data_IF_278665707304
#
_entry.id   IF_278665707304
#
_cell.length_a   1.000
_cell.length_b   1.000
_cell.length_c   1.000
_cell.angle_alpha   90.00
_cell.angle_beta   90.00
_cell.angle_gamma   90.00
#
_symmetry.space_group_name_H-M   'P 1'
#
loop_
_entity.id
_entity.type
_entity.pdbx_description
1 polymer ?
#
# COMPACT_ATOMS: atom_id res chain seq x y z
N UNK A 1 41.51 -23.24 -21.14
CA UNK A 1 40.87 -22.05 -21.26
C UNK A 1 39.56 -21.83 -20.07
N UNK A 2 40.20 -21.09 -18.69
CA UNK A 2 39.49 -20.83 -17.22
C UNK A 2 37.58 -20.76 -17.38
N UNK A 3 37.31 -21.63 -16.64
CA UNK A 3 35.73 -21.19 -15.93
C UNK A 3 36.04 -20.26 -15.00
N UNK A 4 34.91 -19.36 -15.41
CA UNK A 4 34.58 -18.11 -14.54
C UNK A 4 33.44 -17.65 -14.13
N UNK A 5 32.58 -17.66 -13.09
CA UNK A 5 31.65 -16.95 -12.08
C UNK A 5 30.49 -16.59 -12.91
N UNK A 6 29.45 -17.20 -12.50
CA UNK A 6 28.45 -17.42 -12.08
C UNK A 6 27.67 -16.39 -10.77
N UNK A 7 27.60 -15.26 -10.70
CA UNK A 7 27.21 -14.08 -9.85
C UNK A 7 25.82 -14.21 -9.36
N UNK A 8 25.72 -14.39 -7.91
CA UNK A 8 24.20 -14.53 -7.18
C UNK A 8 23.85 -12.76 -7.22
N UNK A 9 22.93 -12.29 -8.02
CA UNK A 9 22.05 -10.95 -7.92
C UNK A 9 21.51 -11.05 -6.20
N UNK A 10 22.54 -10.43 -5.79
CA UNK A 10 22.42 -9.80 -4.07
C UNK A 10 21.25 -8.42 -3.98
N UNK A 11 19.76 -8.85 -3.49
CA UNK A 11 18.73 -7.87 -2.96
C UNK A 11 19.83 -7.15 -2.10
N UNK A 12 19.75 -5.63 -2.36
CA UNK A 12 19.78 -4.49 -1.63
C UNK A 12 18.80 -4.52 -0.22
N UNK A 13 19.47 -5.50 1.40
CA UNK A 13 18.66 -5.11 2.20
C UNK A 13 18.94 -3.53 2.34
N UNK A 14 17.76 -3.07 2.81
CA UNK A 14 17.56 -2.09 3.24
C UNK A 14 17.47 -1.48 4.89
N UNK A 15 18.57 -0.94 5.66
CA UNK A 15 18.19 -0.97 6.98
C UNK A 15 17.39 0.07 7.23
N UNK A 16 16.56 -0.58 8.13
CA UNK A 16 15.65 0.41 9.06
C UNK A 16 16.58 1.39 10.08
N UNK A 17 16.58 1.97 9.25
CA UNK A 17 16.86 3.94 10.63
C UNK A 17 15.60 4.58 10.82
N UNK A 18 15.17 4.08 12.07
CA UNK A 18 14.00 4.54 13.16
C UNK A 18 14.99 5.95 12.99
N UNK A 19 14.54 7.10 12.40
CA UNK A 19 15.10 8.33 12.65
C UNK A 19 13.77 9.52 12.57
N UNK A 20 14.38 10.26 13.93
CA UNK A 20 13.60 11.13 14.36
C UNK A 20 12.84 12.11 13.49
N UNK A 21 11.98 12.58 13.43
CA UNK A 21 11.12 13.65 12.98
C UNK A 21 10.25 14.42 13.99
N UNK A 22 10.60 15.19 15.25
CA UNK A 22 11.09 16.98 14.25
C UNK A 22 10.19 17.56 15.34
N UNK A 23 10.37 18.67 16.07
CA UNK A 23 9.48 19.39 16.74
C UNK A 23 9.25 20.31 16.33
N UNK A 24 8.26 20.86 15.91
CA UNK A 24 7.81 22.37 15.13
C UNK A 24 7.07 23.19 16.36
N UNK A 25 7.65 24.01 17.00
CA UNK A 25 7.24 24.60 17.89
C UNK A 25 6.48 25.89 17.48
N UNK A 26 5.28 25.73 17.55
CA UNK A 26 4.60 26.79 17.53
C UNK A 26 3.69 27.32 18.85
N UNK A 27 4.24 28.78 19.31
CA UNK A 27 4.27 28.94 20.71
C UNK A 27 2.98 29.99 20.45
N UNK A 28 2.04 29.86 20.88
CA UNK A 28 0.80 31.02 20.98
C UNK A 28 0.16 30.44 22.36
N UNK A 29 0.07 31.87 23.01
CA UNK A 29 -0.47 31.91 24.56
C UNK A 29 -1.88 31.70 24.65
N UNK A 30 -2.12 30.71 25.21
CA UNK A 30 -3.56 30.28 25.83
C UNK A 30 -3.89 30.78 27.76
N UNK A 31 -4.47 31.77 27.54
CA UNK A 31 -4.97 32.23 28.99
C UNK A 31 -5.77 31.16 29.62
N UNK A 32 -4.92 29.95 30.63
CA UNK A 32 -5.43 29.42 31.09
C UNK A 32 -6.56 29.89 32.01
N UNK A 33 -8.40 29.05 31.59
CA UNK A 33 -9.41 29.16 32.85
C UNK A 33 -9.39 28.11 33.88
N UNK A 34 -9.46 28.86 34.70
CA UNK A 34 -9.01 27.90 36.43
C UNK A 34 -10.15 26.55 36.20
N UNK A 35 -9.54 25.59 36.97
CA UNK A 35 -9.92 23.91 37.70
C UNK A 35 -11.03 23.81 36.96
N UNK A 36 -10.91 22.51 35.93
CA UNK A 36 -11.69 21.75 35.56
C UNK A 36 -11.53 20.68 36.27
N UNK A 37 -12.00 19.83 37.08
CA UNK A 37 -12.12 18.22 37.72
C UNK A 37 -12.41 17.97 36.25
N UNK A 38 -11.22 17.58 35.58
CA UNK A 38 -11.51 16.74 34.26
C UNK A 38 -12.64 15.17 34.59
N UNK A 39 -13.54 14.89 34.54
CA UNK A 39 -14.72 13.75 34.92
C UNK A 39 -13.51 12.28 35.35
N UNK A 40 -13.59 12.08 36.50
CA UNK A 40 -12.80 11.52 36.71
C UNK A 40 -10.82 11.15 37.29
N UNK A 41 -10.94 12.30 37.21
CA UNK A 41 -9.10 12.50 38.11
C UNK A 41 -9.45 13.04 39.03
N UNK A 42 -9.32 12.87 40.13
CA UNK A 42 -8.91 13.57 41.50
C UNK A 42 -8.36 14.80 42.00
N UNK A 43 -8.90 15.87 42.30
CA UNK A 43 -8.81 17.14 43.04
C UNK A 43 -7.77 17.37 43.94
N UNK A 44 -6.84 18.49 44.14
CA UNK A 44 -6.23 18.67 45.07
C UNK A 44 -6.71 18.60 46.41
N UNK A 45 -7.83 19.13 46.32
CA UNK A 45 -8.97 19.28 47.78
C UNK A 45 -9.56 17.51 48.06
N UNK A 46 -9.82 16.99 47.38
CA UNK A 46 -10.16 15.61 47.52
C UNK A 46 -8.73 14.82 47.76
N UNK A 47 -7.61 14.65 47.36
CA UNK A 47 -6.23 14.17 47.84
C UNK A 47 -6.15 14.60 49.25
N UNK A 48 -6.11 15.98 49.58
CA UNK A 48 -5.62 16.11 51.07
C UNK A 48 -6.83 15.48 51.91
N UNK A 49 -8.13 15.84 51.55
CA UNK A 49 -9.02 15.24 52.45
C UNK A 49 -8.96 13.79 52.32
N UNK A 50 -8.41 13.18 51.20
CA UNK A 50 -8.08 11.29 51.74
C UNK A 50 -7.24 11.35 51.97
N UNK A 51 -6.11 11.98 52.66
CA UNK A 51 -5.22 11.77 53.36
C UNK A 51 -5.21 12.03 54.60
N UNK A 52 -6.44 12.35 54.99
CA UNK A 52 -7.01 12.35 57.11
C UNK A 52 -7.14 10.98 57.18
N UNK A 53 -7.33 10.06 56.85
CA UNK A 53 -8.05 8.93 56.79
C UNK A 53 -7.25 7.38 56.91
N UNK A 54 -6.48 6.84 56.81
CA UNK A 54 -5.81 5.90 56.75
C UNK A 54 -6.70 4.71 55.04
N UNK A 55 -7.68 4.10 55.42
CA UNK A 55 -8.89 3.48 54.53
C UNK A 55 -9.14 4.91 53.17
N UNK A 56 -9.40 6.19 53.34
CA UNK A 56 -9.55 6.74 52.11
C UNK A 56 -8.29 7.32 51.27
N UNK A 57 -6.95 7.34 52.21
CA UNK A 57 -5.56 7.58 51.55
C UNK A 57 -5.18 6.35 50.59
N UNK A 58 -5.31 4.82 51.38
CA UNK A 58 -5.51 3.68 50.30
C UNK A 58 -6.12 3.74 49.26
N UNK A 59 -7.49 3.94 48.90
CA UNK A 59 -8.41 4.12 48.13
C UNK A 59 -7.82 4.95 46.95
N UNK A 60 -7.32 6.06 47.25
CA UNK A 60 -7.19 7.30 46.59
C UNK A 60 -5.63 6.98 45.95
N UNK A 61 -5.19 6.32 46.81
CA UNK A 61 -3.66 6.10 46.08
C UNK A 61 -3.67 4.75 44.77
N UNK A 62 -4.67 3.77 45.31
CA UNK A 62 -5.08 2.67 44.02
C UNK A 62 -5.82 3.30 43.13
N UNK A 63 -6.85 4.40 42.97
CA UNK A 63 -7.46 4.88 41.98
C UNK A 63 -6.57 5.83 40.99
N UNK A 64 -5.17 6.66 42.10
CA UNK A 64 -4.24 7.15 41.11
C UNK A 64 -3.55 6.23 40.51
N UNK A 65 -3.04 5.08 40.92
CA UNK A 65 -1.79 4.12 40.53
C UNK A 65 -2.76 3.78 39.39
N UNK A 66 -4.20 3.62 39.27
CA UNK A 66 -4.36 2.82 38.10
C UNK A 66 -4.46 4.04 36.76
N UNK A 67 -5.08 5.03 37.11
CA UNK A 67 -5.22 6.64 36.54
C UNK A 67 -3.73 6.76 35.52
N UNK A 68 -2.87 6.42 36.03
CA UNK A 68 -1.32 6.43 35.51
C UNK A 68 -0.86 5.38 35.04
N UNK A 69 -1.28 3.87 35.59
CA UNK A 69 -1.61 3.03 33.98
C UNK A 69 -2.17 2.76 32.99
N UNK A 70 -3.64 4.15 32.78
CA UNK A 70 -4.96 4.29 32.21
C UNK A 70 -4.29 4.92 30.97
N UNK A 71 -3.58 6.12 31.48
CA UNK A 71 -2.79 6.65 30.49
C UNK A 71 -1.53 6.52 29.93
N UNK A 72 -1.25 5.98 30.37
CA UNK A 72 0.44 5.18 29.96
C UNK A 72 0.03 3.93 28.50
N UNK A 73 -1.43 3.33 28.75
CA UNK A 73 -1.91 2.62 27.90
C UNK A 73 -2.48 3.27 26.72
N UNK A 74 -3.62 4.30 27.00
CA UNK A 74 -3.93 5.00 25.99
C UNK A 74 -3.02 5.31 25.15
N UNK A 75 -1.64 5.68 25.61
CA UNK A 75 -0.72 6.50 24.62
C UNK A 75 -0.12 5.15 24.27
N UNK A 76 0.51 4.27 24.92
CA UNK A 76 1.17 3.23 24.20
C UNK A 76 0.08 2.76 22.93
N UNK A 77 -0.90 2.38 23.25
CA UNK A 77 -2.49 1.81 21.88
C UNK A 77 -2.30 2.80 21.18
N UNK A 78 -2.49 3.95 21.68
CA UNK A 78 -2.70 4.77 20.14
C UNK A 78 -1.22 4.88 19.28
N UNK A 79 -0.07 5.24 19.86
CA UNK A 79 0.86 4.95 19.23
C UNK A 79 0.58 3.58 18.10
N UNK A 80 0.60 2.62 18.89
CA UNK A 80 0.91 1.24 18.08
C UNK A 80 -0.72 1.36 17.34
N UNK A 81 -1.46 2.43 17.06
CA UNK A 81 -2.70 2.20 16.29
C UNK A 81 -2.17 3.22 14.99
N UNK A 82 -0.85 4.19 15.38
CA UNK A 82 -0.97 5.00 14.80
C UNK A 82 0.41 4.33 13.20
N UNK A 83 1.77 3.21 13.90
CA UNK A 83 2.43 2.51 13.29
C UNK A 83 1.67 1.59 12.32
N UNK A 84 0.74 0.90 13.02
CA UNK A 84 -0.40 0.17 12.23
C UNK A 84 -0.59 1.26 10.78
N UNK A 85 -1.54 1.96 11.04
CA UNK A 85 -1.96 3.14 10.29
C UNK A 85 -1.21 3.29 9.15
N UNK A 86 0.28 3.53 9.63
CA UNK A 86 1.33 4.48 8.75
C UNK A 86 1.92 3.04 7.43
N UNK A 87 1.72 1.78 8.22
CA UNK A 87 2.48 0.58 7.13
C UNK A 87 1.12 0.27 6.28
N UNK A 88 -0.39 0.61 7.01
CA UNK A 88 -1.44 0.15 5.79
C UNK A 88 -1.00 1.11 5.10
N UNK A 89 -0.80 2.43 4.81
CA UNK A 89 -0.62 3.25 3.78
C UNK A 89 0.61 3.54 3.36
N UNK A 90 1.90 2.78 4.20
CA UNK A 90 2.87 2.42 3.09
C UNK A 90 2.63 1.43 2.01
N UNK A 91 1.87 0.37 2.51
CA UNK A 91 1.08 -1.20 1.71
C UNK A 91 0.65 -0.63 0.45
N UNK A 92 -0.22 0.30 1.04
CA UNK A 92 -1.23 0.83 -0.45
C UNK A 92 -0.55 1.94 -1.41
N UNK A 93 0.69 2.50 -0.87
CA UNK A 93 1.63 3.21 -2.10
C UNK A 93 2.37 2.22 -2.72
N UNK A 94 2.98 0.80 -1.97
CA UNK A 94 3.63 -0.30 -2.86
C UNK A 94 2.67 -0.93 -4.14
N UNK A 95 1.32 -1.07 -3.53
CA UNK A 95 0.07 -1.16 -4.65
C UNK A 95 -0.54 -0.50 -5.44
N UNK A 96 -0.38 1.19 -5.65
CA UNK A 96 -0.69 2.21 -6.20
C UNK A 96 0.67 2.09 -7.44
N UNK A 97 1.75 1.80 -7.04
CA UNK A 97 3.14 1.76 -7.62
C UNK A 97 2.95 0.77 -8.77
N UNK A 98 2.95 -0.53 -8.47
CA UNK A 98 2.60 -1.87 -8.91
C UNK A 98 1.56 -1.49 -9.77
N UNK A 99 0.59 -1.14 -9.53
CA UNK A 99 -0.58 -0.91 -10.58
C UNK A 99 -0.50 0.59 -11.36
N UNK A 100 0.26 1.24 -11.44
CA UNK A 100 1.00 2.36 -12.18
C UNK A 100 1.71 2.01 -13.50
N UNK A 101 2.23 1.02 -12.68
CA UNK A 101 3.40 0.36 -14.02
C UNK A 101 2.89 -0.52 -14.57
N UNK A 102 1.88 -1.01 -14.18
CA UNK A 102 1.10 -2.49 -15.16
C UNK A 102 0.42 -1.77 -16.14
N UNK A 103 -0.49 -0.74 -15.73
CA UNK A 103 -1.06 0.40 -16.49
C UNK A 103 -0.35 0.60 -17.65
N UNK A 104 0.48 1.48 -17.46
CA UNK A 104 1.96 2.22 -18.21
C UNK A 104 2.86 1.34 -19.16
N UNK A 105 2.94 -0.06 -19.02
CA UNK A 105 3.28 -1.03 -20.06
C UNK A 105 1.64 -1.68 -20.68
N UNK A 106 1.13 -1.87 -20.01
CA UNK A 106 -0.32 -2.41 -20.95
C UNK A 106 -0.53 -1.25 -21.81
N UNK A 107 -0.76 -0.59 -21.46
CA UNK A 107 -0.92 1.14 -22.83
C UNK A 107 -0.23 1.03 -23.87
N UNK A 108 1.42 0.96 -23.50
CA UNK A 108 2.58 0.83 -24.28
C UNK A 108 2.04 -0.65 -25.28
N UNK A 109 1.58 -1.59 -25.14
CA UNK A 109 1.38 -2.68 -25.44
C UNK A 109 0.22 -2.55 -26.41
N UNK A 110 -0.55 -1.68 -25.75
CA UNK A 110 -2.28 -1.87 -26.40
C UNK A 110 -1.89 -0.40 -27.99
N UNK A 111 -0.87 0.60 -27.71
CA UNK A 111 -0.85 1.36 -28.68
C UNK A 111 0.75 0.91 -29.81
N UNK A 112 1.07 -0.32 -29.33
CA UNK A 112 2.08 -1.16 -30.41
C UNK A 112 1.12 -2.09 -31.55
N UNK A 113 0.28 -2.51 -30.39
CA UNK A 113 -0.83 -4.00 -31.19
C UNK A 113 -1.94 -2.76 -32.34
N UNK A 114 -2.17 -1.52 -31.19
CA UNK A 114 -3.11 -0.54 -32.88
C UNK A 114 -2.62 -0.68 -33.83
N UNK A 115 -0.75 0.18 -33.70
CA UNK A 115 -0.25 0.33 -34.60
C UNK A 115 -0.44 -0.74 -35.87
N UNK A 116 0.14 -1.90 -35.41
CA UNK A 116 0.19 -3.08 -36.03
C UNK A 116 -1.08 -3.62 -36.72
N UNK A 117 -2.17 -3.33 -36.23
CA UNK A 117 -3.69 -3.78 -36.39
C UNK A 117 -4.05 -2.63 -37.68
N UNK A 118 -3.43 -1.60 -37.41
CA UNK A 118 -3.92 -0.52 -38.81
C UNK A 118 -2.91 -1.19 -39.81
N UNK A 119 -1.74 -1.09 -39.74
CA UNK A 119 -0.92 -1.90 -40.98
C UNK A 119 -1.36 -2.82 -41.44
N UNK A 120 -2.23 -4.01 -40.57
CA UNK A 120 -2.50 -5.41 -41.01
C UNK A 120 -3.98 -4.94 -41.94
N UNK A 121 -5.00 -4.37 -41.45
CA UNK A 121 -5.89 -3.45 -41.93
C UNK A 121 -5.40 -2.86 -43.61
N UNK A 122 -5.00 -2.28 -43.47
CA UNK A 122 -4.35 -1.37 -44.80
C UNK A 122 -3.95 -2.75 -46.02
N UNK A 123 -3.43 -3.59 -45.47
CA UNK A 123 -2.33 -4.42 -46.24
C UNK A 123 -3.56 -5.38 -46.46
N UNK A 124 -4.61 -5.84 -45.69
CA UNK A 124 -5.70 -6.57 -46.35
C UNK A 124 -6.80 -5.85 -47.00
N UNK A 125 -6.95 -4.28 -47.20
CA UNK A 125 -7.84 -3.25 -47.79
C UNK A 125 -7.47 -3.50 -48.89
N UNK A 126 -6.32 -3.34 -49.20
CA UNK A 126 -5.59 -3.33 -50.81
C UNK A 126 -5.51 -4.37 -51.36
N UNK A 127 -5.19 -5.35 -50.66
CA UNK A 127 -5.82 -6.76 -51.76
C UNK A 127 -7.17 -7.31 -52.07
N UNK A 128 -7.91 -7.00 -50.80
CA UNK A 128 -9.47 -6.40 -51.12
C UNK A 128 -9.91 -5.42 -52.37
N UNK A 129 -9.29 -4.60 -52.56
CA UNK A 129 -9.39 -3.38 -53.76
C UNK A 129 -8.62 -4.07 -55.20
N UNK A 130 -7.46 -4.50 -55.08
CA UNK A 130 -7.22 -5.22 -56.07
C UNK A 130 -7.90 -6.52 -56.50
N UNK A 131 -8.25 -7.43 -56.00
CA UNK A 131 -9.24 -8.29 -55.72
C UNK A 131 -10.56 -8.11 -56.55
N UNK A 132 -11.21 -6.88 -56.28
CA UNK A 132 -12.15 -6.18 -56.73
C UNK A 132 -11.70 -5.71 -57.92
N UNK A 133 -10.68 -5.09 -57.81
CA UNK A 133 -10.57 -4.55 -59.94
C UNK A 133 -10.42 -5.82 -60.85
N UNK A 134 -9.40 -6.28 -60.18
CA UNK A 134 -9.13 -7.85 -61.54
C UNK A 134 -10.14 -8.96 -61.47
N UNK A 135 -10.80 -9.17 -60.64
CA UNK A 135 -11.95 -10.46 -60.63
C UNK A 135 -13.24 -9.78 -61.46
N UNK A 136 -13.45 -8.62 -61.46
CA UNK A 136 -15.12 -7.96 -62.63
C UNK A 136 -14.76 -7.60 -63.39
N UNK A 137 -13.62 -7.78 -64.17
CA UNK A 137 -13.55 -7.00 -65.35
C UNK A 137 -12.72 -8.10 -66.32
N UNK A 138 -11.55 -8.65 -65.70
CA UNK A 138 -10.24 -9.06 -66.75
C UNK A 138 -10.26 -10.41 -66.96
N UNK A 139 -10.65 -11.25 -66.14
CA UNK A 139 -10.32 -12.97 -65.90
C UNK A 139 -11.44 -13.68 -66.70
N UNK A 140 -12.70 -13.12 -67.08
CA UNK A 140 -13.25 -13.92 -68.08
C UNK A 140 -13.07 -13.53 -69.51
N UNK A 141 -12.81 -12.32 -69.44
CA UNK A 141 -12.20 -11.81 -70.82
C UNK A 141 -11.04 -12.55 -71.69
N UNK A 142 -9.74 -12.68 -70.88
CA UNK A 142 -8.58 -12.74 -70.73
C UNK A 142 -8.88 -14.43 -70.89
N UNK A 143 -9.36 -15.33 -70.38
CA UNK A 143 -9.74 -16.92 -69.93
C UNK A 143 -10.38 -16.74 -71.79
N UNK A 144 -11.13 -16.33 -72.26
CA UNK A 144 -12.34 -16.43 -73.34
C UNK A 144 -11.27 -16.24 -74.65
N UNK A 145 -10.39 -15.19 -74.65
CA UNK A 145 -9.51 -14.52 -75.57
C UNK A 145 -8.34 -15.89 -75.51
N UNK A 146 -7.62 -16.28 -74.33
CA UNK A 146 -6.55 -16.66 -74.01
C UNK A 146 -6.51 -18.86 -74.28
N UNK A 147 -7.80 -19.06 -73.87
CA UNK A 147 -7.89 -19.97 -73.76
C UNK A 147 -7.79 -21.80 -74.81
N UNK A 148 -6.72 -21.37 -75.68
CA UNK A 148 -5.98 -22.28 -76.59
C UNK A 148 -4.90 -22.77 -76.04
N UNK A 149 -4.47 -22.62 -74.81
CA UNK A 149 -3.56 -23.79 -74.48
C UNK A 149 -3.57 -23.91 -73.04
N UNK A 150 -3.89 -25.28 -72.64
CA UNK A 150 -3.71 -25.82 -71.59
C UNK A 150 -3.08 -25.44 -70.06
N UNK A 151 -1.38 -25.37 -70.93
CA UNK A 151 -0.58 -25.40 -69.78
C UNK A 151 -0.91 -23.69 -69.52
N UNK A 152 -1.06 -23.24 -69.99
CA UNK A 152 -1.02 -21.76 -69.55
C UNK A 152 -2.18 -21.20 -68.90
N UNK A 153 -3.22 -22.38 -68.82
CA UNK A 153 -4.63 -22.22 -67.77
C UNK A 153 -4.12 -22.49 -66.73
N UNK A 154 -3.53 -24.12 -66.80
CA UNK A 154 -3.20 -24.84 -65.42
C UNK A 154 -1.67 -23.89 -64.59
N UNK A 155 -0.86 -22.72 -65.59
CA UNK A 155 0.06 -21.71 -64.95
C UNK A 155 -0.90 -20.63 -63.91
N UNK A 156 -1.73 -20.08 -64.77
CA UNK A 156 -3.04 -19.17 -64.24
C UNK A 156 -3.38 -19.12 -62.99
N UNK A 157 -4.13 -20.76 -62.82
CA UNK A 157 -4.78 -21.61 -62.19
C UNK A 157 -3.93 -21.85 -60.77
N UNK A 158 -2.90 -21.76 -61.01
CA UNK A 158 -1.88 -22.28 -59.91
C UNK A 158 -1.22 -20.75 -59.27
N UNK A 159 -1.19 -20.04 -59.83
CA UNK A 159 -0.84 -18.61 -59.71
C UNK A 159 -2.18 -17.89 -58.50
N UNK A 160 -3.32 -18.23 -59.09
CA UNK A 160 -4.32 -17.28 -58.84
C UNK A 160 -4.98 -18.48 -57.43
N UNK A 161 -4.58 -19.82 -56.92
CA UNK A 161 -4.69 -20.35 -56.18
C UNK A 161 -3.74 -19.86 -54.65
N UNK A 162 -2.56 -19.38 -55.07
CA UNK A 162 -1.31 -19.28 -54.20
C UNK A 162 -1.66 -17.74 -54.18
N UNK A 163 -2.12 -17.25 -54.94
CA UNK A 163 -2.53 -15.38 -54.35
C UNK A 163 -3.62 -15.51 -53.77
N UNK A 164 -5.10 -16.51 -53.18
CA UNK A 164 -6.45 -16.36 -52.91
C UNK A 164 -5.03 -16.99 -51.81
N UNK A 165 -4.83 -18.35 -51.69
CA UNK A 165 -3.61 -18.72 -49.74
C UNK A 165 -3.38 -17.66 -49.14
N UNK A 166 -2.34 -16.55 -50.18
CA UNK A 166 -1.77 -15.62 -49.83
C UNK A 166 -2.67 -14.45 -49.15
N UNK A 167 -3.94 -14.54 -49.73
CA UNK A 167 -4.64 -13.24 -49.45
C UNK A 167 -5.65 -13.55 -48.10
N UNK A 168 -5.51 -14.88 -48.09
CA UNK A 168 -6.92 -15.60 -46.78
C UNK A 168 -5.48 -15.20 -45.78
N UNK A 169 -4.25 -15.58 -45.84
CA UNK A 169 -3.42 -15.64 -45.14
C UNK A 169 -2.87 -13.88 -44.12
N UNK A 170 -2.95 -12.95 -45.11
CA UNK A 170 -3.17 -11.79 -44.74
C UNK A 170 -4.10 -11.11 -44.29
N UNK A 171 -5.60 -11.77 -44.55
CA UNK A 171 -6.81 -11.42 -44.00
C UNK A 171 -6.59 -11.68 -42.53
N UNK A 172 -6.58 -12.76 -42.04
CA UNK A 172 -6.61 -13.90 -40.96
C UNK A 172 -5.66 -12.94 -40.43
N UNK A 173 -4.64 -12.52 -40.62
CA UNK A 173 -3.19 -12.16 -39.86
C UNK A 173 -4.18 -10.48 -39.22
N UNK A 174 -4.43 -9.91 -40.06
CA UNK A 174 -5.46 -8.83 -40.14
C UNK A 174 -6.54 -8.83 -39.14
N UNK A 175 -7.00 -9.84 -38.93
CA UNK A 175 -8.38 -9.90 -37.68
C UNK A 175 -7.07 -10.09 -36.62
N UNK A 176 -6.48 -10.66 -36.77
CA UNK A 176 -6.00 -12.03 -35.20
C UNK A 176 -4.98 -10.18 -34.65
N UNK A 177 -4.65 -9.68 -35.44
CA UNK A 177 -3.61 -8.34 -35.01
C UNK A 177 -4.92 -7.26 -34.48
N UNK A 178 -5.82 -7.05 -34.70
CA UNK A 178 -7.31 -6.56 -34.59
C UNK A 178 -7.65 -6.88 -33.13
N UNK A 179 -7.98 -8.29 -32.76
CA UNK A 179 -8.56 -8.86 -32.25
C UNK A 179 -7.19 -8.54 -30.47
N UNK A 180 -6.36 -8.91 -30.77
CA UNK A 180 -4.80 -8.58 -29.83
C UNK A 180 -4.96 -7.34 -29.44
N UNK A 181 -4.98 -6.19 -30.64
CA UNK A 181 -5.40 -4.82 -29.92
C UNK A 181 -6.33 -4.22 -29.26
N UNK A 182 -7.73 -4.83 -29.87
CA UNK A 182 -8.85 -4.74 -28.86
C UNK A 182 -8.53 -5.70 -27.74
N UNK A 183 -8.06 -6.31 -27.12
CA UNK A 183 -7.64 -7.07 -25.77
C UNK A 183 -6.87 -6.46 -25.03
N UNK A 184 -5.87 -6.30 -25.38
CA UNK A 184 -4.83 -5.41 -25.08
C UNK A 184 -5.48 -3.84 -24.34
N UNK A 185 -6.11 -3.37 -25.69
CA UNK A 185 -7.04 -2.29 -24.92
C UNK A 185 -7.54 -2.43 -24.30
N UNK A 186 -8.82 -3.44 -23.95
CA UNK A 186 -9.60 -3.83 -22.40
C UNK A 186 -8.86 -3.93 -21.23
N UNK A 187 -7.51 -4.56 -21.56
CA UNK A 187 -6.61 -4.51 -20.22
C UNK A 187 -5.52 -3.39 -19.72
N UNK A 188 -5.83 -2.86 -20.80
CA UNK A 188 -5.14 -1.35 -20.16
C UNK A 188 -6.13 -0.30 -20.17
N UNK A 189 -7.04 -0.44 -20.29
CA UNK A 189 -8.31 0.01 -19.58
C UNK A 189 -9.24 -0.60 -18.41
N UNK A 190 -9.14 -1.36 -18.33
CA UNK A 190 -8.86 -2.56 -16.87
C UNK A 190 -7.67 -2.00 -15.74
N UNK A 191 -6.59 -1.89 -16.27
CA UNK A 191 -6.08 -1.61 -15.34
C UNK A 191 -5.31 0.10 -15.02
N UNK A 192 -6.29 1.00 -15.77
CA UNK A 192 -6.28 2.42 -15.60
C UNK A 192 -7.61 2.64 -14.38
N UNK A 193 -8.73 1.61 -14.74
CA UNK A 193 -9.87 1.69 -13.66
C UNK A 193 -8.59 1.15 -12.04
N UNK A 194 -8.25 0.25 -12.59
CA UNK A 194 -8.12 -0.37 -10.85
C UNK A 194 -6.77 0.30 -10.44
N UNK A 195 -5.88 1.07 -10.82
CA UNK A 195 -5.39 2.26 -10.45
C UNK A 195 -5.58 3.37 -9.99
N UNK A 196 -6.77 3.95 -10.24
CA UNK A 196 -7.88 4.83 -10.02
C UNK A 196 -8.22 4.24 -8.68
N UNK A 197 -8.90 2.68 -8.90
CA UNK A 197 -9.36 2.24 -6.99
C UNK A 197 -8.15 2.22 -6.14
N UNK A 198 -7.10 1.79 -6.58
CA UNK A 198 -6.31 1.99 -5.49
C UNK A 198 -5.27 3.64 -4.90
N UNK A 199 -6.14 4.61 -6.03
CA UNK A 199 -5.28 5.86 -6.14
C UNK A 199 -6.73 6.54 -4.57
N UNK A 200 -7.58 5.95 -4.62
CA UNK A 200 -8.51 6.37 -3.90
C UNK A 200 -8.09 6.08 -2.56
N UNK A 201 -7.96 4.37 -2.31
CA UNK A 201 -7.73 3.90 -1.38
C UNK A 201 -6.57 4.34 -0.69
N UNK A 202 -5.47 4.80 -1.62
CA UNK A 202 -4.67 4.56 -0.88
C UNK A 202 -4.34 6.49 -0.60
N UNK A 203 -5.13 6.97 -0.93
CA UNK A 203 -5.67 8.43 0.21
C UNK A 203 -6.41 8.40 1.16
N UNK A 204 -7.52 7.16 1.14
CA UNK A 204 -8.31 6.95 2.52
C UNK A 204 -7.54 6.74 3.53
N UNK A 205 -6.54 5.42 3.43
CA UNK A 205 -5.66 5.19 4.06
C UNK A 205 -4.22 6.15 4.57
N UNK A 206 -3.91 7.29 4.11
CA UNK A 206 -3.40 8.46 4.48
C UNK A 206 -3.88 9.46 5.46
N UNK A 207 -5.30 9.81 5.05
CA UNK A 207 -6.26 10.27 6.01
C UNK A 207 -6.33 9.21 6.91
N UNK A 208 -6.61 8.06 7.21
CA UNK A 208 -6.54 7.37 8.88
C UNK A 208 -5.22 7.12 9.36
N UNK A 209 -4.04 7.49 8.13
CA UNK A 209 -2.67 7.21 9.05
C UNK A 209 -2.26 8.71 9.81
N UNK A 210 -2.95 9.48 8.99
CA UNK A 210 -2.59 11.42 9.82
C UNK A 210 -3.34 11.10 10.87
N UNK A 211 -5.12 10.99 10.71
CA UNK A 211 -6.17 11.02 11.96
C UNK A 211 -5.33 10.11 13.01
N UNK A 212 -4.82 8.56 12.99
CA UNK A 212 -4.20 8.09 14.00
C UNK A 212 -2.67 8.91 14.91
N UNK A 213 -1.91 9.27 13.74
CA UNK A 213 -0.73 10.30 13.97
C UNK A 213 -1.12 11.68 14.66
N UNK A 214 -2.26 12.01 15.01
CA UNK A 214 -2.82 13.14 15.77
C UNK A 214 -3.18 12.60 17.00
N UNK A 215 -4.06 11.33 17.36
CA UNK A 215 -4.60 10.63 18.18
C UNK A 215 -3.63 9.93 19.11
N UNK A 216 -2.13 9.67 18.35
CA UNK A 216 -1.43 9.55 19.01
C UNK A 216 -0.37 11.01 19.97
N UNK A 217 -0.28 11.48 19.68
CA UNK A 217 0.05 12.88 20.01
C UNK A 217 -0.77 13.24 20.69
N UNK A 218 -1.93 13.36 20.41
CA UNK A 218 -2.73 14.23 21.95
C UNK A 218 -2.72 13.24 23.17
N UNK A 219 -2.56 11.86 22.32
CA UNK A 219 -2.23 10.58 24.17
C UNK A 219 -1.15 10.76 24.79
N UNK A 220 -0.40 11.11 24.04
CA UNK A 220 0.91 11.57 24.63
C UNK A 220 1.19 12.70 25.28
N UNK A 221 0.48 13.90 25.10
CA UNK A 221 0.65 15.14 25.33
C UNK A 221 -0.73 14.96 26.77
N UNK A 222 -1.62 14.03 26.49
CA UNK A 222 -2.26 13.84 27.89
C UNK A 222 -1.74 12.94 28.76
N UNK A 223 -0.83 11.95 28.81
CA UNK A 223 -0.08 11.24 29.84
C UNK A 223 0.72 12.10 30.13
N UNK A 224 1.26 12.94 29.44
CA UNK A 224 2.60 13.82 29.93
C UNK A 224 1.90 14.63 30.85
N UNK A 225 0.86 15.64 30.63
CA UNK A 225 0.52 16.27 31.50
C UNK A 225 -0.52 16.17 33.05
N UNK A 226 -1.17 14.83 32.39
CA UNK A 226 -1.81 14.20 33.49
C UNK A 226 -1.20 13.59 34.56
N UNK A 227 -0.01 12.62 33.96
CA UNK A 227 0.74 12.13 34.86
C UNK A 227 1.70 13.04 35.82
N UNK A 228 1.81 14.18 35.37
CA UNK A 228 3.08 14.94 36.12
C UNK A 228 1.87 15.03 37.80
N UNK A 229 0.52 15.88 37.61
CA UNK A 229 -0.18 16.28 38.21
C UNK A 229 -0.09 15.04 39.78
N UNK A 230 -0.54 13.69 38.66
CA UNK A 230 -0.76 12.28 39.29
C UNK A 230 0.04 12.00 40.56
N UNK A 231 1.73 12.38 39.81
CA UNK A 231 2.55 11.87 40.40
C UNK A 231 3.11 12.59 41.50
N UNK A 232 2.56 14.09 41.71
CA UNK A 232 2.45 14.76 42.38
C UNK A 232 0.90 14.56 44.20
N UNK A 233 0.09 14.01 43.67
CA UNK A 233 -0.83 13.85 44.15
C UNK A 233 -0.31 12.39 44.88
N UNK A 234 0.33 11.42 44.48
CA UNK A 234 0.59 10.35 44.81
C UNK A 234 1.91 10.61 45.77
N UNK A 235 2.76 11.64 45.48
CA UNK A 235 3.62 11.92 46.88
C UNK A 235 3.42 12.42 47.81
N UNK A 236 1.85 13.29 47.87
CA UNK A 236 1.41 13.59 48.67
C UNK A 236 0.80 13.03 49.59
N UNK A 237 -0.02 11.52 48.95
CA UNK A 237 -0.64 10.97 49.78
C UNK A 237 0.57 9.94 50.81
N UNK A 238 1.69 9.55 49.88
CA UNK A 238 2.58 8.50 50.82
C UNK A 238 3.85 9.49 50.84
N UNK A 239 4.05 10.60 51.69
CA UNK A 239 4.70 10.92 51.74
C UNK A 239 6.43 11.28 51.60
N UNK A 240 6.21 11.28 50.09
CA UNK A 240 7.22 11.12 49.07
C UNK A 240 7.65 11.99 48.46
N UNK A 241 8.71 11.80 47.64
CA UNK A 241 8.61 13.03 46.40
C UNK A 241 8.06 12.43 44.87
N UNK A 242 7.20 13.21 43.89
CA UNK A 242 7.26 12.80 42.96
C UNK A 242 8.02 11.85 41.63
N UNK A 243 9.46 12.50 42.16
CA UNK A 243 10.59 11.63 41.26
C UNK A 243 10.56 10.28 42.11
N UNK A 244 10.68 10.43 43.29
CA UNK A 244 10.66 8.73 43.46
C UNK A 244 9.76 8.32 43.29
N UNK A 245 8.57 8.62 42.95
CA UNK A 245 7.40 7.66 43.12
C UNK A 245 7.37 7.90 41.06
N UNK A 246 7.69 8.16 40.22
CA UNK A 246 8.03 7.98 38.93
C UNK A 246 9.18 7.27 38.57
N UNK A 247 9.99 6.75 39.37
CA UNK A 247 10.83 6.12 39.31
C UNK A 247 10.83 4.91 40.25
N UNK A 248 10.04 4.73 41.15
CA UNK A 248 9.37 3.37 41.65
C UNK A 248 8.56 2.66 40.06
N UNK A 249 7.80 3.42 39.69
CA UNK A 249 6.73 2.90 38.25
C UNK A 249 7.73 2.48 37.56
N UNK A 250 8.64 3.53 36.78
CA UNK A 250 9.04 3.26 35.92
C UNK A 250 10.03 1.95 36.20
N UNK A 251 10.45 1.72 37.39
CA UNK A 251 11.18 0.19 37.52
C UNK A 251 10.20 -1.23 37.65
N UNK A 252 8.95 -1.30 38.08
CA UNK A 252 7.74 -2.02 37.69
C UNK A 252 7.61 -2.48 36.25
N UNK A 253 7.32 -1.02 35.64
CA UNK A 253 7.22 -1.09 33.88
C UNK A 253 8.62 -1.69 33.29
N UNK A 254 9.61 -1.71 33.89
CA UNK A 254 11.17 -2.18 32.96
C UNK A 254 10.56 -3.47 33.64
N UNK A 255 10.62 -4.03 35.08
CA UNK A 255 10.46 -5.68 35.69
C UNK A 255 9.45 -6.27 34.86
N UNK A 256 8.10 -6.02 34.53
CA UNK A 256 7.06 -6.31 33.42
C UNK A 256 7.66 -6.35 32.20
N UNK A 257 8.51 -5.50 31.51
CA UNK A 257 8.97 -5.57 30.05
C UNK A 257 9.91 -6.93 30.13
N UNK A 258 10.70 -6.68 31.12
CA UNK A 258 11.61 -7.92 31.19
C UNK A 258 11.24 -9.14 31.30
N UNK A 259 10.08 -9.39 31.86
CA UNK A 259 9.36 -10.83 32.18
C UNK A 259 8.52 -11.17 30.84
N UNK A 260 8.05 -10.15 30.41
CA UNK A 260 7.63 -10.16 29.28
C UNK A 260 8.87 -10.87 27.96
N UNK A 261 9.95 -10.57 27.64
CA UNK A 261 10.71 -10.31 27.24
C UNK A 261 11.34 -11.73 27.23
N UNK A 262 11.65 -12.59 28.18
CA UNK A 262 12.04 -13.76 28.77
C UNK A 262 10.95 -14.67 28.71
N UNK A 263 9.70 -14.20 28.48
CA UNK A 263 8.83 -15.39 28.13
C UNK A 263 8.29 -14.89 26.83
N UNK A 264 8.43 -14.35 25.63
CA UNK A 264 8.74 -14.27 24.60
C UNK A 264 10.21 -15.60 23.60
N UNK A 265 11.52 -15.05 24.30
CA UNK A 265 12.27 -16.03 24.42
C UNK A 265 12.39 -17.99 24.63
N UNK A 266 11.77 -18.03 25.45
CA UNK A 266 11.50 -19.29 25.63
C UNK A 266 10.78 -19.95 24.83
N UNK A 267 9.22 -19.01 24.26
CA UNK A 267 8.49 -19.23 23.17
C UNK A 267 9.12 -19.46 22.31
N UNK A 268 9.78 -18.83 21.72
CA UNK A 268 10.58 -19.12 20.55
C UNK A 268 11.30 -20.08 20.34
N UNK A 269 12.26 -20.52 21.79
CA UNK A 269 13.37 -21.64 21.44
C UNK A 269 12.49 -22.61 21.84
N UNK A 270 11.07 -22.77 22.83
CA UNK A 270 10.33 -24.16 22.51
C UNK A 270 9.98 -24.44 21.18
N UNK A 271 9.73 -23.15 20.23
CA UNK A 271 9.02 -23.28 18.73
C UNK A 271 10.26 -23.84 17.87
N UNK A 272 11.58 -23.28 17.93
CA UNK A 272 12.75 -23.47 16.89
C UNK A 272 13.15 -24.97 17.48
N UNK A 273 12.74 -25.84 18.80
CA UNK A 273 12.98 -26.95 18.78
C UNK A 273 12.26 -28.00 18.59
N UNK A 274 10.96 -27.88 18.04
CA UNK A 274 9.78 -28.15 17.62
C UNK A 274 9.74 -28.47 15.98
N UNK A 275 10.27 -27.32 15.37
CA UNK A 275 11.07 -27.42 13.67
C UNK A 275 12.02 -28.24 13.46
#
# INVERSE_FOLDING_TARGET
MADESTRPRLKPARLFAIGAIGAVAASAGLVAPAAFAEAGYPSWDDVAKAKQSEATKQAEIVKITALLLGLQTAAADSSKASQIAAEAYRVSQDDLEAATAREASLTTQAEAAKIRAATSKMRAGLIAAHLAKAGAQDLSLNLFLNGRKADDLLAQLGTASKLGEASETIYRQALQDKNTAESLGDQAAAAAAERTRLSAAAMSRFDEANAAAQAAAAALEAEQRKSNDLFEQLALLKDTTAETERSYRAGQDAAVAAAALARAQAAAAVRAAAD
#
